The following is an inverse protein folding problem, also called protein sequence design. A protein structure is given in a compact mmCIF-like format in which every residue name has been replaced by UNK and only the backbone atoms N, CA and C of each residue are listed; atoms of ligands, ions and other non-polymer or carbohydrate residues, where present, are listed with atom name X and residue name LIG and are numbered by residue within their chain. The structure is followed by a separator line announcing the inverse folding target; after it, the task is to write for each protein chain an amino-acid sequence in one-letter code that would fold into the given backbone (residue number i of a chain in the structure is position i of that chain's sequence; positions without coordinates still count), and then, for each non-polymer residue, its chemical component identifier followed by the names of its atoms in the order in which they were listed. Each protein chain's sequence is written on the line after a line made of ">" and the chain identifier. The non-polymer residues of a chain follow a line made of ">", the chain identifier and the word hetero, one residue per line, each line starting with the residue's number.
data_IF_350538707118
#
_entry.id   IF_350538707118
#
_cell.length_a   1.000
_cell.length_b   1.000
_cell.length_c   1.000
_cell.angle_alpha   90.00
_cell.angle_beta   90.00
_cell.angle_gamma   90.00
#
_symmetry.space_group_name_H-M   'P 1'
#
loop_
_entity.id
_entity.type
_entity.pdbx_description
1 polymer ?
#
# COMPACT_ATOMS: atom_id res chain seq x y z
N UNK A 1 -18.68 -4.04 -15.03
CA UNK A 1 -17.49 -3.44 -13.73
C UNK A 1 -16.37 -3.03 -14.31
N UNK A 2 -15.83 -1.91 -14.00
CA UNK A 2 -14.92 -1.36 -14.04
C UNK A 2 -13.64 -1.40 -12.80
N UNK A 3 -14.39 -1.08 -11.40
CA UNK A 3 -13.42 -0.82 -10.26
C UNK A 3 -13.81 -1.56 -9.24
N UNK A 4 -13.13 -2.42 -8.76
CA UNK A 4 -13.37 -3.23 -7.59
C UNK A 4 -12.56 -3.01 -6.00
N UNK A 5 -13.24 -2.17 -5.25
CA UNK A 5 -12.45 -1.21 -3.96
C UNK A 5 -12.35 -2.57 -3.00
N UNK A 6 -11.30 -3.21 -2.69
CA UNK A 6 -11.11 -4.00 -1.63
C UNK A 6 -10.88 -3.69 -0.40
N UNK A 7 -11.86 -3.57 0.79
CA UNK A 7 -11.48 -3.07 2.33
C UNK A 7 -11.29 -4.16 3.19
N UNK A 8 -9.97 -4.60 3.35
CA UNK A 8 -9.79 -5.63 4.49
C UNK A 8 -10.17 -4.82 5.55
N UNK A 9 -10.77 -5.64 6.33
CA UNK A 9 -11.21 -5.29 8.05
C UNK A 9 -10.74 -6.43 9.48
N UNK A 10 -10.49 -6.07 10.40
CA UNK A 10 -9.95 -6.93 11.33
C UNK A 10 -10.42 -5.63 12.69
N UNK A 11 -11.22 -5.55 13.25
CA UNK A 11 -11.66 -4.77 14.68
C UNK A 11 -11.49 -3.44 14.48
N UNK A 12 -12.57 -2.71 13.34
CA UNK A 12 -12.27 -1.31 12.77
C UNK A 12 -13.42 -1.21 13.55
N UNK A 13 -14.01 -1.67 14.29
CA UNK A 13 -15.69 -0.73 14.99
C UNK A 13 -15.73 0.71 15.00
N UNK A 14 -14.76 1.39 15.57
CA UNK A 14 -14.57 2.71 15.54
C UNK A 14 -14.61 3.32 14.44
N UNK A 15 -13.94 3.02 12.98
CA UNK A 15 -13.46 4.20 12.04
C UNK A 15 -13.93 3.25 10.90
N UNK A 16 -14.77 2.06 10.62
CA UNK A 16 -15.17 1.65 9.25
C UNK A 16 -16.24 2.13 8.85
N UNK A 17 -17.64 2.75 9.58
CA UNK A 17 -18.28 3.59 9.35
C UNK A 17 -18.06 4.59 8.70
N UNK A 18 -17.13 5.75 8.67
CA UNK A 18 -16.55 6.68 8.16
C UNK A 18 -15.79 6.16 6.79
N UNK A 19 -14.71 5.16 6.75
CA UNK A 19 -14.54 4.76 5.79
C UNK A 19 -15.44 4.01 4.50
N UNK A 20 -16.36 3.59 5.22
CA UNK A 20 -17.50 2.83 4.05
C UNK A 20 -18.45 3.91 4.24
N UNK A 21 -18.74 5.27 4.34
CA UNK A 21 -19.26 6.18 3.91
C UNK A 21 -18.33 7.16 2.78
N UNK A 22 -17.33 7.31 3.39
CA UNK A 22 -16.48 7.78 2.26
C UNK A 22 -15.94 7.05 0.62
N UNK A 23 -16.17 5.99 0.94
CA UNK A 23 -16.45 5.14 -0.68
C UNK A 23 -17.48 4.57 -1.40
N UNK A 24 -18.44 4.25 -0.41
CA UNK A 24 -20.08 3.77 -1.23
C UNK A 24 -20.72 5.35 -1.42
N UNK A 25 -20.56 6.19 -0.74
CA UNK A 25 -20.59 7.63 -1.76
C UNK A 25 -20.53 8.31 -2.61
N UNK A 26 -19.25 7.76 -3.39
CA UNK A 26 -19.08 7.35 -4.79
C UNK A 26 -19.32 7.02 -5.97
N UNK A 27 -19.90 5.48 -4.83
CA UNK A 27 -19.80 4.22 -6.03
C UNK A 27 -21.22 4.94 -7.64
N UNK A 28 -20.85 3.93 -8.68
CA UNK A 28 -21.42 3.91 -9.58
C UNK A 28 -21.93 2.71 -9.79
N UNK A 29 -22.63 2.10 -11.41
CA UNK A 29 -22.99 1.00 -11.36
C UNK A 29 -21.72 0.37 -11.92
N UNK A 30 -20.54 0.98 -12.03
CA UNK A 30 -18.98 0.19 -12.87
C UNK A 30 -18.73 -0.30 -11.57
N UNK A 31 -19.04 0.24 -10.47
CA UNK A 31 -17.86 -0.20 -9.41
C UNK A 31 -18.79 -1.01 -8.35
N UNK A 32 -17.93 -2.02 -7.43
CA UNK A 32 -18.00 -2.50 -6.95
C UNK A 32 -17.35 -2.66 -5.23
N UNK A 33 -17.92 -2.95 -4.01
CA UNK A 33 -16.53 -2.72 -3.29
C UNK A 33 -17.12 -4.17 -2.14
N UNK A 34 -16.05 -4.72 -1.78
CA UNK A 34 -15.45 -5.99 -1.29
C UNK A 34 -15.47 -5.30 -0.06
N UNK A 35 -16.04 -5.50 0.74
CA UNK A 35 -15.32 -5.85 2.49
C UNK A 35 -14.79 -6.96 2.99
N UNK A 36 -13.61 -7.02 2.98
CA UNK A 36 -13.07 -8.71 3.55
C UNK A 36 -12.82 -8.51 5.16
N UNK A 37 -13.69 -9.11 6.22
CA UNK A 37 -13.61 -9.05 7.26
C UNK A 37 -13.09 -10.76 7.23
N UNK A 38 -11.90 -9.97 8.15
CA UNK A 38 -10.18 -11.49 8.68
C UNK A 38 -11.11 -11.46 10.11
N UNK A 39 -12.20 -12.31 10.56
CA UNK A 39 -12.73 -12.70 11.24
C UNK A 39 -13.03 -11.89 12.75
N UNK A 40 -12.67 -10.57 12.63
CA UNK A 40 -13.54 -9.42 13.51
C UNK A 40 -14.46 -9.93 14.35
N UNK A 41 -13.42 -9.78 15.97
CA UNK A 41 -14.27 -10.38 17.35
C UNK A 41 -15.29 -8.91 17.97
N UNK A 42 -15.18 -7.48 17.33
CA UNK A 42 -15.88 -7.03 17.45
C UNK A 42 -16.98 -6.41 16.71
N UNK A 43 -18.17 -5.35 16.86
CA UNK A 43 -19.19 -4.87 16.23
C UNK A 43 -18.77 -4.11 15.17
N UNK A 44 -17.46 -4.42 14.15
CA UNK A 44 -17.46 -4.07 12.40
C UNK A 44 -18.16 -4.36 11.69
N UNK A 45 -18.65 -5.72 12.00
CA UNK A 45 -19.50 -6.74 10.44
C UNK A 45 -20.68 -5.97 10.72
N UNK A 46 -21.27 -6.13 12.46
CA UNK A 46 -22.59 -5.69 12.38
C UNK A 46 -22.75 -4.05 11.81
N UNK A 47 -21.81 -3.18 11.93
CA UNK A 47 -21.62 -1.69 11.64
C UNK A 47 -21.82 -1.47 9.90
N UNK A 48 -21.66 -2.78 9.23
CA UNK A 48 -21.07 -2.93 7.59
C UNK A 48 -22.25 -3.21 7.09
N UNK A 49 -23.35 -4.55 8.01
CA UNK A 49 -24.57 -5.20 7.59
C UNK A 49 -25.88 -3.79 7.52
N UNK A 50 -26.17 -2.87 7.99
CA UNK A 50 -27.17 -2.37 7.12
C UNK A 50 -26.64 -1.36 5.90
N UNK A 51 -25.88 -1.40 5.66
CA UNK A 51 -25.05 -0.48 3.99
C UNK A 51 -25.16 -1.70 2.80
N UNK A 52 -25.58 -3.14 3.37
CA UNK A 52 -25.70 -3.56 2.52
C UNK A 52 -27.34 -3.62 1.94
N UNK A 53 -28.46 -3.02 2.26
CA UNK A 53 -29.71 -2.75 2.30
C UNK A 53 -29.70 -1.25 1.13
N UNK A 54 -28.74 -0.51 1.44
CA UNK A 54 -28.35 0.84 0.59
C UNK A 54 -27.84 1.00 -0.61
N UNK A 55 -26.91 -0.21 -0.70
CA UNK A 55 -25.79 -0.28 -1.48
C UNK A 55 -25.68 -2.01 -2.24
N UNK A 56 -26.36 -2.87 -3.26
CA UNK A 56 -26.22 -3.44 -4.37
C UNK A 56 -24.77 -3.80 -4.24
N UNK A 57 -24.07 -3.00 -4.95
CA UNK A 57 -22.60 -2.80 -4.69
C UNK A 57 -21.89 -3.39 -3.72
N UNK A 58 -22.11 -3.33 -2.64
CA UNK A 58 -21.08 -3.60 -2.16
C UNK A 58 -21.38 -5.02 -1.19
N UNK A 59 -20.27 -5.88 -1.08
CA UNK A 59 -20.44 -7.61 -0.70
C UNK A 59 -19.34 -7.68 0.51
N UNK A 60 -20.23 -8.60 1.86
CA UNK A 60 -19.20 -8.85 2.99
C UNK A 60 -18.68 -10.28 2.81
N UNK A 61 -17.08 -10.12 2.90
CA UNK A 61 -16.81 -12.10 2.35
C UNK A 61 -16.05 -11.62 4.06
N UNK A 62 -16.48 -13.09 4.79
CA UNK A 62 -16.28 -13.12 6.15
C UNK A 62 -14.93 -14.71 5.67
N UNK A 63 -13.95 -14.57 6.70
CA UNK A 63 -13.39 -15.79 6.79
C UNK A 63 -12.66 -15.65 7.79
N UNK A 64 -12.41 -16.90 8.88
CA UNK A 64 -11.24 -16.83 9.40
C UNK A 64 -10.06 -16.00 9.56
N UNK A 65 -9.52 -14.97 10.63
CA UNK A 65 -8.17 -14.26 10.73
C UNK A 65 -7.14 -15.06 10.37
N UNK A 66 -6.56 -14.09 8.99
CA UNK A 66 -5.04 -14.73 8.30
C UNK A 66 -4.13 -13.34 8.17
N UNK A 67 -4.71 -12.09 8.87
CA UNK A 67 -3.83 -10.79 8.39
C UNK A 67 -4.69 -10.51 7.05
N UNK A 68 -3.70 -9.26 7.37
CA UNK A 68 -4.01 -8.33 6.19
C UNK A 68 -3.51 -8.77 4.41
N UNK A 69 -2.53 -9.30 4.51
CA UNK A 69 -2.10 -9.84 3.09
C UNK A 69 -3.37 -11.23 2.53
N UNK A 70 -3.21 -12.21 3.47
CA UNK A 70 -4.65 -12.74 3.38
C UNK A 70 -6.26 -11.99 2.71
N UNK A 71 -6.82 -11.44 3.89
CA UNK A 71 -7.62 -10.57 3.38
C UNK A 71 -7.63 -9.61 2.26
N UNK A 72 -6.48 -9.10 1.97
CA UNK A 72 -6.31 -8.34 0.48
C UNK A 72 -6.48 -9.51 -0.87
N UNK A 73 -5.67 -10.80 -0.46
CA UNK A 73 -5.55 -12.02 -1.53
C UNK A 73 -7.50 -12.28 -1.42
N UNK A 74 -8.35 -12.27 -0.72
CA UNK A 74 -9.16 -12.74 -0.35
C UNK A 74 -10.32 -12.10 -1.19
N UNK A 75 -10.16 -10.65 -1.49
CA UNK A 75 -11.21 -9.57 -1.52
C UNK A 75 -10.22 -9.83 -3.72
N UNK A 76 -8.99 -9.70 -4.16
CA UNK A 76 -8.42 -10.56 -5.25
C UNK A 76 -9.28 -11.34 -6.46
N UNK A 77 -9.61 -12.65 -5.28
CA UNK A 77 -9.98 -13.61 -5.73
C UNK A 77 -11.40 -13.20 -6.00
N UNK A 78 -12.44 -11.94 -5.50
CA UNK A 78 -13.69 -11.85 -5.55
C UNK A 78 -13.84 -10.72 -6.32
N UNK A 79 -12.71 -10.51 -6.61
CA UNK A 79 -12.74 -8.77 -7.40
C UNK A 79 -13.35 -9.56 -9.08
N UNK A 80 -14.11 -8.29 -9.89
CA UNK A 80 -14.79 -8.83 -10.77
C UNK A 80 -14.26 -7.25 -11.74
N UNK A 81 -13.51 -6.37 -11.39
CA UNK A 81 -13.49 -5.27 -12.07
C UNK A 81 -12.00 -5.40 -12.82
N UNK A 82 -11.83 -4.32 -14.08
CA UNK A 82 -10.85 -4.54 -14.80
C UNK A 82 -9.96 -4.22 -13.63
N UNK A 83 -9.98 -3.19 -12.90
CA UNK A 83 -9.11 -2.60 -12.32
C UNK A 83 -9.69 -2.99 -10.44
N UNK A 84 -8.61 -2.99 -9.94
CA UNK A 84 -8.54 -3.28 -8.36
C UNK A 84 -8.19 -1.74 -7.71
N UNK A 85 -8.61 -1.73 -6.39
CA UNK A 85 -8.23 -0.77 -5.57
C UNK A 85 -8.03 -1.51 -4.22
N UNK A 86 -7.16 -0.47 -3.19
CA UNK A 86 -7.69 -0.75 -1.93
C UNK A 86 -7.82 -0.13 -0.89
N UNK A 87 -8.63 0.17 -0.17
CA UNK A 87 -8.55 1.40 0.81
C UNK A 87 -9.16 0.14 2.91
N UNK A 88 -8.06 0.55 3.64
CA UNK A 88 -7.69 0.22 4.57
C UNK A 88 -9.14 0.89 5.69
N UNK A 89 -9.12 0.06 6.32
CA UNK A 89 -10.53 0.07 7.46
C UNK A 89 -10.47 1.56 8.57
N UNK A 90 -9.38 1.98 8.79
CA UNK A 90 -9.15 2.97 9.59
C UNK A 90 -8.98 4.40 8.66
N UNK A 91 -8.60 4.53 7.18
CA UNK A 91 -8.29 5.24 5.69
C UNK A 91 -10.40 5.74 5.74
N UNK A 92 -9.96 7.48 4.46
CA UNK A 92 -11.09 8.08 3.80
C UNK A 92 -10.41 8.04 2.19
N UNK A 93 -11.64 8.14 1.61
CA UNK A 93 -11.28 8.82 0.00
C UNK A 93 -12.09 9.93 -0.20
N UNK A 94 -11.01 10.95 -0.53
CA UNK A 94 -12.01 12.48 -0.34
C UNK A 94 -13.07 11.81 -1.93
N UNK A 95 -14.33 13.41 -1.68
CA UNK A 95 -15.51 12.86 -2.43
C UNK A 95 -14.63 13.16 -3.76
N UNK A 96 -15.20 12.46 -4.69
CA UNK A 96 -14.90 12.88 -6.59
C UNK A 96 -13.92 12.33 -6.67
N UNK A 97 -13.02 11.36 -6.01
CA UNK A 97 -11.72 10.80 -6.08
C UNK A 97 -11.84 9.49 -7.23
N UNK A 98 -12.77 8.50 -7.45
CA UNK A 98 -12.94 8.07 -8.20
C UNK A 98 -13.60 7.99 -9.60
N UNK A 99 -14.72 9.66 -9.41
CA UNK A 99 -14.81 9.57 -11.01
C UNK A 99 -13.92 10.29 -11.22
N UNK A 100 -12.73 10.66 -10.87
CA UNK A 100 -11.50 11.37 -11.49
C UNK A 100 -10.69 10.43 -12.11
N UNK A 101 -10.11 9.38 -11.34
CA UNK A 101 -9.27 8.11 -11.47
C UNK A 101 -9.56 7.47 -12.65
N UNK A 102 -11.25 6.91 -12.82
CA UNK A 102 -11.69 6.43 -13.86
C UNK A 102 -12.23 7.10 -15.04
N UNK A 103 -12.38 8.35 -15.12
CA UNK A 103 -11.94 9.07 -16.02
C UNK A 103 -10.46 9.33 -16.90
N UNK A 104 -9.67 9.09 -16.01
CA UNK A 104 -8.70 9.10 -16.69
C UNK A 104 -7.79 8.08 -17.09
N UNK A 105 -8.32 6.83 -16.49
CA UNK A 105 -8.45 5.09 -16.89
C UNK A 105 -9.06 5.01 -18.02
N UNK A 106 -9.77 5.63 -18.90
CA UNK A 106 -11.16 5.46 -19.70
C UNK A 106 -10.44 6.21 -21.25
N UNK A 107 -9.48 7.27 -20.60
CA UNK A 107 -8.87 8.10 -21.67
C UNK A 107 -7.94 7.57 -22.22
N UNK A 108 -6.94 6.60 -20.72
CA UNK A 108 -6.13 5.90 -21.01
C UNK A 108 -5.82 4.77 -20.75
N UNK A 109 -6.64 3.77 -21.76
CA UNK A 109 -6.64 2.15 -21.49
C UNK A 109 -5.53 1.18 -21.48
N UNK A 110 -4.44 2.09 -21.85
CA UNK A 110 -3.28 1.21 -21.77
C UNK A 110 -2.20 1.27 -20.68
N UNK A 111 -2.96 2.41 -19.23
CA UNK A 111 -2.51 2.56 -17.49
C UNK A 111 -2.77 0.86 -16.85
N UNK A 112 -1.84 0.28 -16.23
CA UNK A 112 -1.51 -0.83 -15.69
C UNK A 112 -1.67 -0.61 -14.49
N UNK A 113 -0.91 0.27 -13.98
CA UNK A 113 -1.04 1.38 -12.72
C UNK A 113 -1.06 2.75 -12.54
N UNK A 114 -2.13 2.92 -11.52
CA UNK A 114 -2.18 4.40 -11.89
C UNK A 114 -2.19 4.65 -10.54
N UNK A 115 -1.28 5.92 -9.74
CA UNK A 115 -0.31 6.25 -8.66
C UNK A 115 -1.57 7.66 -8.52
N UNK A 116 -2.00 8.16 -7.37
CA UNK A 116 -2.64 9.14 -7.12
C UNK A 116 -2.24 9.90 -5.94
N UNK A 117 -2.89 10.83 -5.61
CA UNK A 117 -2.48 11.67 -4.32
C UNK A 117 -2.78 10.83 -2.92
N UNK A 118 -1.73 11.70 -1.52
CA UNK A 118 -2.17 11.42 -0.55
C UNK A 118 -2.24 11.98 0.37
N UNK A 119 -3.34 12.19 1.20
CA UNK A 119 -2.72 13.26 2.72
C UNK A 119 -2.32 12.52 3.73
N UNK A 120 -1.12 12.34 4.11
CA UNK A 120 -0.46 11.02 5.03
C UNK A 120 -0.67 12.16 6.36
N UNK A 121 -0.67 11.32 7.27
CA UNK A 121 -1.64 11.46 8.24
C UNK A 121 -2.42 12.44 8.83
N UNK A 122 -3.72 12.17 8.32
CA UNK A 122 -4.34 13.47 8.10
C UNK A 122 -5.13 13.46 9.64
N UNK A 123 -5.68 14.94 9.62
CA UNK A 123 -6.12 15.05 11.28
C UNK A 123 -5.22 15.59 11.80
N UNK A 124 -3.99 14.88 11.95
CA UNK A 124 -3.08 15.14 12.84
C UNK A 124 -1.57 16.43 12.47
N UNK A 125 -0.99 16.53 13.44
CA UNK A 125 -0.15 17.96 13.20
C UNK A 125 1.32 17.81 12.18
N UNK A 126 1.13 16.36 12.22
CA UNK A 126 2.58 16.05 11.23
C UNK A 126 2.44 15.99 9.53
N UNK A 127 0.71 16.37 9.45
CA UNK A 127 -0.26 15.68 8.16
C UNK A 127 1.11 16.43 6.93
N UNK A 128 0.95 16.41 5.76
CA UNK A 128 1.79 16.57 5.03
C UNK A 128 0.85 15.72 3.45
N UNK A 129 1.11 16.64 2.24
CA UNK A 129 0.57 16.23 1.41
C UNK A 129 1.96 15.72 0.15
N UNK A 130 1.37 13.99 0.35
CA UNK A 130 1.98 13.51 -1.05
C UNK A 130 1.08 13.63 -2.15
N UNK A 131 1.88 14.49 -3.16
CA UNK A 131 1.05 14.66 -4.47
C UNK A 131 2.38 14.57 -5.71
N UNK A 132 1.95 13.20 -6.41
CA UNK A 132 2.99 13.06 -7.51
C UNK A 132 3.00 13.95 -8.63
N UNK A 133 3.84 13.81 -9.61
CA UNK A 133 3.72 14.76 -10.74
C UNK A 133 2.42 13.83 -12.01
N UNK A 134 2.14 14.66 -13.01
CA UNK A 134 1.07 13.93 -13.70
C UNK A 134 1.99 13.65 -14.76
N UNK A 135 2.34 12.07 -14.87
CA UNK A 135 3.19 11.70 -15.66
C UNK A 135 2.90 9.77 -16.04
N UNK A 136 3.18 10.13 -17.51
CA UNK A 136 3.69 8.75 -18.06
C UNK A 136 4.43 8.31 -17.84
N UNK A 137 4.77 6.73 -17.37
CA UNK A 137 6.53 7.01 -17.07
C UNK A 137 7.03 5.70 -17.98
N UNK A 138 7.98 6.34 -18.23
CA UNK A 138 8.88 5.01 -19.49
C UNK A 138 9.52 3.91 -18.99
N UNK A 139 9.27 3.52 -17.93
CA UNK A 139 9.30 1.73 -17.43
C UNK A 139 9.05 2.17 -16.23
N UNK A 140 8.25 1.13 -14.83
CA UNK A 140 8.38 1.14 -14.03
C UNK A 140 9.86 0.96 -12.84
N UNK A 141 10.96 0.96 -13.77
CA UNK A 141 12.07 1.12 -13.30
C UNK A 141 12.07 2.84 -13.09
N UNK A 142 11.98 3.46 -13.81
CA UNK A 142 12.16 4.96 -14.03
C UNK A 142 11.17 5.50 -13.05
N UNK A 143 9.83 4.82 -12.97
CA UNK A 143 8.94 5.40 -11.62
C UNK A 143 9.37 5.06 -10.75
N UNK A 144 10.33 3.63 -10.02
CA UNK A 144 10.26 3.38 -8.65
C UNK A 144 11.99 4.55 -8.14
N UNK A 145 12.36 5.20 -9.39
CA UNK A 145 14.00 5.35 -8.62
C UNK A 145 13.60 6.85 -8.66
N UNK A 146 12.88 7.29 -9.81
CA UNK A 146 12.70 9.13 -9.70
C UNK A 146 11.31 8.85 -9.27
N UNK A 147 10.19 8.83 -8.61
CA UNK A 147 9.47 9.15 -7.05
C UNK A 147 9.73 8.46 -5.65
N UNK A 148 11.12 8.13 -5.73
CA UNK A 148 11.78 7.12 -4.29
C UNK A 148 10.58 6.49 -4.32
N UNK A 149 10.12 5.59 -4.81
CA UNK A 149 8.97 4.75 -4.71
C UNK A 149 8.72 3.98 -3.65
N UNK A 150 10.36 3.45 -3.00
CA UNK A 150 10.30 2.62 -1.55
C UNK A 150 9.92 3.45 -0.44
N UNK A 151 9.81 5.48 -0.54
CA UNK A 151 9.12 5.84 0.17
C UNK A 151 7.38 5.56 0.41
N UNK A 152 6.88 5.42 -0.62
CA UNK A 152 5.11 5.47 -0.94
C UNK A 152 5.09 3.98 -1.57
N UNK A 153 5.44 2.55 -1.06
CA UNK A 153 5.06 1.90 -1.26
C UNK A 153 3.50 0.95 -1.03
N UNK A 154 3.08 2.05 -0.61
CA UNK A 154 1.07 1.83 -0.34
C UNK A 154 0.39 1.33 -1.06
N UNK A 155 -0.36 0.05 -0.62
CA UNK A 155 -1.12 -0.41 -1.89
C UNK A 155 -2.51 0.26 -2.46
N UNK A 156 -2.83 1.10 -0.93
CA UNK A 156 -4.20 2.03 -1.06
C UNK A 156 -4.30 3.09 -1.71
N UNK A 157 -3.21 4.05 -1.81
CA UNK A 157 -2.86 5.13 -3.20
C UNK A 157 -2.73 5.06 -4.65
N UNK A 158 -3.36 3.55 -4.85
CA UNK A 158 -3.31 3.14 -5.99
C UNK A 158 -3.82 2.30 -6.83
N UNK A 159 -4.66 2.26 -8.28
CA UNK A 159 -5.32 1.83 -8.81
C UNK A 159 -4.38 0.57 -9.78
N UNK A 160 -5.00 -0.48 -9.67
CA UNK A 160 -3.70 -1.87 -10.26
C UNK A 160 -5.12 -2.16 -11.33
N UNK A 161 -4.55 -2.35 -12.73
CA UNK A 161 -5.31 -3.64 -13.22
C UNK A 161 -5.30 -5.04 -13.07
N UNK A 162 -6.52 -5.35 -12.87
CA UNK A 162 -6.72 -6.89 -11.71
C UNK A 162 -5.70 -7.92 -12.27
N UNK A 163 -5.32 -8.02 -13.40
CA UNK A 163 -4.30 -9.22 -13.99
C UNK A 163 -2.89 -9.06 -13.13
N UNK A 164 -2.38 -8.24 -13.17
CA UNK A 164 -1.08 -7.79 -12.24
C UNK A 164 -1.09 -9.34 -11.13
N UNK A 165 -2.60 -9.21 -10.78
CA UNK A 165 -2.51 -9.71 -9.27
C UNK A 165 -2.26 -11.52 -9.78
N UNK A 166 -2.67 -11.91 -10.83
CA UNK A 166 -2.61 -13.57 -11.20
C UNK A 166 -1.72 -13.96 -10.51
N UNK A 167 -0.12 -13.57 -10.96
CA UNK A 167 0.93 -14.45 -10.45
C UNK A 167 1.52 -13.70 -8.98
N UNK A 168 1.07 -12.84 -8.51
CA UNK A 168 1.35 -11.81 -7.79
C UNK A 168 0.77 -11.55 -6.36
N UNK A 169 0.53 -11.78 -5.28
CA UNK A 169 -0.18 -12.00 -4.09
C UNK A 169 0.34 -11.50 -3.05
N UNK A 170 0.11 -10.87 -2.37
CA UNK A 170 0.78 -10.20 -0.93
C UNK A 170 1.38 -11.63 -0.27
N UNK A 171 2.01 -11.23 0.71
CA UNK A 171 2.84 -12.75 1.16
C UNK A 171 1.83 -12.63 2.68
N UNK A 172 1.31 -13.85 3.03
CA UNK A 172 0.50 -13.82 4.07
C UNK A 172 1.55 -14.24 5.10
N UNK A 173 1.90 -13.49 6.80
CA UNK A 173 2.26 -14.16 7.37
C UNK A 173 3.78 -12.82 7.64
N UNK A 174 3.36 -11.68 6.35
CA UNK A 174 4.52 -10.66 6.27
C UNK A 174 3.63 -9.73 6.75
N UNK A 175 4.84 -8.67 7.57
CA UNK A 175 4.64 -7.41 7.73
C UNK A 175 5.30 -6.50 7.01
N UNK A 176 4.54 -5.04 6.82
CA UNK A 176 5.12 -3.87 5.18
C UNK A 176 5.09 -4.82 4.18
N UNK A 177 3.80 -5.62 4.25
CA UNK A 177 3.65 -6.83 2.79
C UNK A 177 3.64 -6.05 1.58
N UNK A 178 3.33 -4.63 1.45
CA UNK A 178 2.95 -3.60 0.42
C UNK A 178 4.39 -3.61 -0.22
N UNK A 179 6.01 -3.96 0.34
CA UNK A 179 7.01 -3.14 0.18
C UNK A 179 7.24 -4.59 -0.80
N UNK A 180 7.09 -5.83 -0.31
CA UNK A 180 6.87 -7.16 -0.43
C UNK A 180 6.81 -6.94 -2.06
N UNK A 181 5.42 -6.83 -2.29
CA UNK A 181 4.51 -6.57 -4.02
C UNK A 181 4.80 -5.94 -4.19
N UNK A 182 4.47 -4.89 -4.00
CA UNK A 182 4.83 -3.38 -5.14
C UNK A 182 6.29 -3.35 -6.01
N UNK A 183 6.92 -3.78 -5.46
CA UNK A 183 8.47 -4.08 -6.69
C UNK A 183 8.22 -5.21 -7.57
N UNK A 184 7.68 -6.45 -7.16
CA UNK A 184 7.29 -7.67 -7.84
C UNK A 184 6.28 -7.29 -8.71
N UNK A 185 5.22 -6.25 -8.59
CA UNK A 185 4.31 -5.87 -9.64
C UNK A 185 5.15 -5.04 -10.41
N UNK A 186 6.02 -4.69 -10.21
CA UNK A 186 6.70 -3.60 -10.94
C UNK A 186 7.80 -4.35 -11.67
N UNK A 187 8.39 -5.36 -11.36
CA UNK A 187 9.27 -5.88 -11.89
C UNK A 187 8.59 -6.70 -13.13
N UNK A 188 7.63 -6.88 -13.48
CA UNK A 188 6.74 -7.43 -14.27
C UNK A 188 6.65 -6.39 -15.64
N UNK A 189 7.58 -5.00 -15.14
CA UNK A 189 7.18 -3.82 -16.27
C UNK A 189 5.92 -3.69 -16.25
N UNK A 190 4.93 -2.94 -15.82
CA UNK A 190 3.69 -2.42 -16.18
C UNK A 190 3.84 -1.19 -16.24
N UNK A 191 2.85 -0.86 -17.47
CA UNK A 191 2.72 0.61 -17.77
C UNK A 191 2.11 1.61 -16.61
N UNK A 192 3.12 2.91 -16.00
CA UNK A 192 2.92 3.63 -14.60
C UNK A 192 2.46 4.35 -15.11
N UNK A 193 1.71 5.02 -14.44
CA UNK A 193 0.85 6.46 -14.51
C UNK A 193 0.91 7.36 -13.36
N UNK A 194 1.47 8.26 -13.16
CA UNK A 194 1.02 9.81 -12.03
C UNK A 194 -0.09 10.18 -12.13
N UNK A 195 -0.96 10.34 -11.41
CA UNK A 195 -1.73 11.74 -11.59
C UNK A 195 -1.39 13.03 -10.17
N UNK A 196 -2.34 14.32 -10.24
CA UNK A 196 -2.77 14.84 -9.06
C UNK A 196 -4.04 15.20 -8.84
N UNK A 197 -4.87 14.51 -9.43
CA UNK A 197 -6.05 13.99 -9.76
C UNK A 197 -6.71 13.04 -8.98
N UNK A 198 -7.74 12.83 -7.50
CA UNK A 198 -7.85 12.13 -6.33
C UNK A 198 -7.23 12.64 -5.49
N UNK A 199 -7.79 11.79 -3.92
CA UNK A 199 -6.62 12.20 -2.89
C UNK A 199 -7.50 10.96 -2.15
N UNK A 200 -6.06 10.46 -1.78
CA UNK A 200 -6.84 9.54 -0.30
C UNK A 200 -6.30 10.05 0.95
N UNK A 201 -7.11 9.95 1.93
CA UNK A 201 -7.32 10.21 3.61
C UNK A 201 -5.96 9.46 3.99
N UNK A 202 -5.33 9.15 4.25
CA UNK A 202 -3.89 8.56 5.55
C UNK A 202 -4.06 8.55 6.78
N UNK A 203 -5.24 8.31 7.65
CA UNK A 203 -5.56 8.59 9.03
C UNK A 203 -3.96 8.49 9.71
N UNK A 204 -4.06 9.46 10.76
CA UNK A 204 -3.02 8.99 11.76
C UNK A 204 -3.51 8.35 12.73
N UNK A 205 -2.71 6.77 13.26
CA UNK A 205 -3.12 5.80 13.54
C UNK A 205 -2.07 5.23 14.63
N UNK A 206 -2.19 5.64 16.10
CA UNK A 206 -1.64 5.99 16.98
C UNK A 206 -0.89 3.98 17.42
N UNK A 207 -1.82 3.10 17.07
CA UNK A 207 -2.26 1.76 17.10
C UNK A 207 -1.68 1.17 15.70
N UNK A 208 -1.35 1.76 14.44
CA UNK A 208 -0.75 1.16 13.46
C UNK A 208 0.25 0.28 13.39
N UNK A 209 0.60 -0.50 12.89
CA UNK A 209 1.91 -1.22 12.00
C UNK A 209 2.89 -0.72 12.04
N UNK A 210 3.07 0.63 11.48
CA UNK A 210 3.91 1.05 11.52
C UNK A 210 4.65 2.03 12.72
N UNK A 211 4.20 2.30 13.33
CA UNK A 211 3.57 2.98 14.67
C UNK A 211 4.95 1.97 15.59
N UNK A 212 4.45 0.63 15.74
CA UNK A 212 4.21 -0.29 16.89
C UNK A 212 5.11 -1.30 15.94
N UNK A 213 6.17 -0.79 15.31
CA UNK A 213 6.96 -1.76 14.72
C UNK A 213 8.27 -2.01 15.39
N UNK A 214 8.05 -3.64 15.58
CA UNK A 214 9.62 -3.78 16.50
C UNK A 214 10.72 -3.96 15.67
N UNK A 215 11.88 -4.41 16.71
CA UNK A 215 12.93 -5.43 15.61
C UNK A 215 12.91 -6.44 14.43
N UNK A 216 11.80 -7.01 14.64
CA UNK A 216 11.52 -8.21 13.70
C UNK A 216 10.88 -7.96 12.72
N UNK A 217 9.77 -6.81 12.51
CA UNK A 217 9.02 -6.03 11.62
C UNK A 217 9.77 -5.25 10.79
N UNK A 218 11.03 -4.30 11.71
CA UNK A 218 12.35 -3.89 10.78
C UNK A 218 13.06 -4.60 10.38
N UNK A 219 13.51 -6.17 11.00
CA UNK A 219 14.14 -7.04 10.01
C UNK A 219 13.26 -7.53 8.68
N UNK A 220 11.89 -7.53 9.14
CA UNK A 220 10.92 -8.02 7.20
C UNK A 220 11.05 -6.81 6.58
N UNK A 221 11.03 -5.79 6.56
CA UNK A 221 10.88 -4.34 6.06
C UNK A 221 12.37 -4.50 5.26
N UNK A 222 13.61 -4.57 5.78
CA UNK A 222 14.48 -4.51 5.47
C UNK A 222 14.77 -5.77 3.99
N UNK A 223 14.26 -6.87 4.49
CA UNK A 223 14.04 -7.61 3.70
C UNK A 223 13.76 -7.11 2.69
N UNK A 224 12.63 -6.88 2.38
CA UNK A 224 11.67 -6.40 1.39
C UNK A 224 12.57 -5.50 0.97
N UNK A 225 12.42 -4.78 1.49
CA UNK A 225 14.17 -3.32 1.02
C UNK A 225 14.84 -3.91 -0.37
N UNK A 226 15.60 -5.28 0.49
CA UNK A 226 16.70 -5.95 -0.26
C UNK A 226 16.52 -6.61 -1.54
N UNK A 227 15.42 -7.12 -1.77
CA UNK A 227 14.40 -7.68 -2.88
C UNK A 227 13.87 -6.78 -3.43
N UNK A 228 13.33 -5.75 -3.52
CA UNK A 228 13.27 -4.66 -4.21
C UNK A 228 14.25 -4.30 -4.84
N UNK A 229 15.42 -3.74 -3.91
CA UNK A 229 16.73 -3.08 -4.50
C UNK A 229 17.36 -4.08 -5.96
N UNK A 230 17.29 -5.26 -5.11
CA UNK A 230 17.75 -6.55 -7.04
C UNK A 230 16.38 -6.38 -8.08
N UNK A 231 15.21 -6.51 -7.39
CA UNK A 231 13.96 -6.64 -8.51
C UNK A 231 14.22 -5.14 -9.68
N UNK A 232 14.53 -4.21 -8.94
CA UNK A 232 14.26 -2.91 -9.51
C UNK A 232 16.26 -2.62 -9.83
N UNK A 233 16.49 -3.82 -9.92
CA UNK A 233 18.17 -3.28 -10.47
C UNK A 233 18.83 -1.94 -10.12
N UNK A 234 19.03 -1.57 -8.68
CA UNK A 234 19.07 -0.56 -8.45
C UNK A 234 20.60 -0.66 -7.93
N UNK A 235 21.41 0.28 -8.24
CA UNK A 235 22.78 0.61 -8.75
C UNK A 235 23.48 1.34 -7.36
N UNK A 236 23.99 1.78 -6.53
CA UNK A 236 24.79 2.49 -5.66
C UNK A 236 25.43 3.87 -6.10
N UNK A 237 26.14 3.42 -7.52
CA UNK A 237 26.55 4.70 -8.27
C UNK A 237 25.36 5.49 -8.92
N UNK A 238 24.40 5.24 -9.07
CA UNK A 238 23.35 6.37 -9.65
C UNK A 238 23.05 7.12 -8.39
N UNK A 239 22.64 8.54 -8.63
CA UNK A 239 22.06 9.19 -7.55
C UNK A 239 20.22 8.84 -6.84
N UNK A 240 19.43 8.12 -7.57
CA UNK A 240 18.42 7.53 -7.08
C UNK A 240 18.66 6.29 -6.18
N UNK A 241 19.64 5.51 -6.83
CA UNK A 241 20.11 4.33 -6.31
C UNK A 241 20.93 4.56 -5.71
N UNK A 242 21.69 6.16 -4.76
CA UNK A 242 22.23 6.03 -3.42
C UNK A 242 21.50 5.82 -2.54
N UNK A 243 20.22 6.84 -3.09
CA UNK A 243 19.40 7.40 -1.81
C UNK A 243 18.55 6.11 -1.63
N UNK A 244 18.15 5.02 -2.02
CA UNK A 244 17.58 4.32 -2.10
C UNK A 244 18.78 2.98 -0.94
N UNK A 245 19.87 3.02 -0.93
CA UNK A 245 20.84 2.27 -0.56
C UNK A 245 21.07 2.88 0.19
N UNK A 246 20.86 4.30 0.75
CA UNK A 246 21.06 4.85 1.74
C UNK A 246 20.09 4.69 2.87
N UNK A 247 18.58 4.73 2.65
CA UNK A 247 17.35 4.03 3.60
C UNK A 247 17.51 2.81 3.66
N UNK A 248 17.97 1.99 3.14
CA UNK A 248 18.42 0.26 3.55
C UNK A 248 19.42 0.61 4.69
N UNK A 249 20.56 1.46 4.48
CA UNK A 249 21.63 1.32 5.65
C UNK A 249 21.22 2.34 6.77
N UNK A 250 20.19 3.10 6.70
CA UNK A 250 19.44 3.53 8.05
C UNK A 250 18.92 2.77 8.26
N UNK A 251 17.93 1.57 7.64
CA UNK A 251 17.05 0.64 8.40
C UNK A 251 17.96 -0.36 9.10
N UNK A 252 19.34 -0.62 8.06
CA UNK A 252 20.41 -1.75 9.02
C UNK A 252 20.58 -1.13 10.16
N UNK A 253 21.37 -0.11 10.38
CA UNK A 253 21.28 0.72 12.06
C UNK A 253 20.17 0.37 13.37
N UNK A 254 19.11 0.48 12.47
CA UNK A 254 17.74 0.36 13.51
C UNK A 254 17.54 -0.87 13.48
N UNK A 255 17.48 -1.72 12.81
CA UNK A 255 17.74 -3.37 12.73
C UNK A 255 19.00 -4.06 13.77
N UNK A 256 19.69 -3.34 13.30
CA UNK A 256 20.88 -3.67 14.63
C UNK A 256 21.03 -3.63 16.22
N UNK A 257 20.60 -1.83 15.87
CA UNK A 257 20.02 -1.49 17.95
C UNK A 257 19.13 -2.04 17.90
N UNK A 258 18.18 -2.85 17.78
CA UNK A 258 16.90 -3.05 18.40
C UNK A 258 17.17 -5.24 18.60
N UNK A 259 17.96 -5.57 17.49
CA UNK A 259 18.28 -6.98 17.28
C UNK A 259 19.29 -7.95 17.56
N UNK A 260 20.69 -6.68 17.27
CA UNK A 260 22.01 -6.96 17.20
C UNK A 260 22.21 -7.86 15.88
N UNK A 261 21.27 -8.07 15.02
CA UNK A 261 21.37 -8.42 13.41
C UNK A 261 22.00 -7.76 12.40
N UNK A 262 22.86 -8.65 11.69
CA UNK A 262 23.66 -8.11 10.67
C UNK A 262 22.90 -8.16 9.50
N UNK A 263 21.83 -7.81 8.34
CA UNK A 263 21.02 -8.27 7.22
C UNK A 263 22.01 -8.09 6.21
N UNK A 264 22.60 -6.85 5.75
CA UNK A 264 23.40 -6.25 4.90
C UNK A 264 24.14 -6.93 4.47
N UNK A 265 24.70 -7.22 3.50
CA UNK A 265 26.19 -7.92 3.29
C UNK A 265 27.46 -6.93 2.76
N UNK A 266 26.82 -5.57 2.44
CA UNK A 266 27.87 -5.11 2.11
C UNK A 266 29.25 -4.66 3.11
N UNK A 267 30.04 -4.29 2.16
CA UNK A 267 31.49 -3.61 2.71
C UNK A 267 31.11 -2.69 4.11
N UNK A 268 31.98 -3.07 5.08
CA UNK A 268 32.27 -1.68 5.90
C UNK A 268 30.56 -1.74 7.19
N UNK A 269 29.60 -2.33 6.62
CA UNK A 269 28.23 -2.79 7.28
C UNK A 269 28.54 -2.56 9.03
N UNK A 270 29.09 -3.43 9.23
CA UNK A 270 29.70 -4.07 10.57
C UNK A 270 30.69 -3.31 11.52
N UNK A 271 31.41 -2.71 10.70
CA UNK A 271 32.12 -1.70 11.44
C UNK A 271 31.28 -0.03 11.49
N UNK A 272 30.46 0.12 10.83
CA UNK A 272 29.20 1.40 10.78
C UNK A 272 28.53 1.12 12.42
N UNK A 273 27.69 0.27 11.90
CA UNK A 273 26.64 -0.33 13.20
C UNK A 273 28.02 -0.59 14.36
N UNK A 274 28.64 -0.51 14.44
CA UNK A 274 29.59 -1.11 15.31
C UNK A 274 29.81 0.36 16.41
N UNK A 275 30.26 1.16 15.46
CA UNK A 275 30.23 2.71 15.67
C UNK A 275 29.16 3.53 16.08
N UNK A 276 28.05 3.16 15.40
CA UNK A 276 27.08 3.81 15.64
C UNK A 276 26.46 3.50 16.90
N UNK A 277 26.98 2.33 17.44
CA UNK A 277 26.37 1.82 19.18
C UNK A 277 27.17 3.26 20.11
N UNK A 278 28.38 2.68 19.54
CA UNK A 278 29.59 3.20 20.42
C UNK A 278 30.10 5.22 20.65
N UNK A 279 29.30 5.99 20.35
CA UNK A 279 29.16 7.12 19.27
C UNK A 279 27.60 7.44 19.99
N UNK A 280 26.87 6.52 21.25
CA UNK A 280 25.66 7.43 22.14
C UNK A 280 26.23 6.50 22.84
#
# INVERSE_FOLDING_TARGET
>A
MKLSVIIPVYNMQDTLERCLGSVLSQLTDDMEVILVDDGSTDGSVSLAEPWLLQYPQLRICRKDNGGLSDARNAGLRLARGQYVTFVDADDEVAPGTYAALMDLLSREEDTDILEFPVQVHYGHSSQHLFCPPSRRWSSARSYWLHTEGWEHTYAWNKVYRRNLFDEVLFPVGKVFEDMYTIPRLLARNPRVRTTQQGLYLYRWNPQGITVGADGEALCQLLQAQMQAAHLMHTHMLSLHGWRFHRSMLCRQLDVYRLTGRILLRWPFVKLICTLHTLCR
#
